data_IF_123996027196
#
_entry.id   IF_123996027196
#
_cell.length_a   1.000
_cell.length_b   1.000
_cell.length_c   1.000
_cell.angle_alpha   90.00
_cell.angle_beta   90.00
_cell.angle_gamma   90.00
#
_symmetry.space_group_name_H-M   'P 1'
#
loop_
_entity.id
_entity.type
_entity.pdbx_description
1 polymer ?
#
# COMPACT_ATOMS: atom_id res chain seq x y z
N UNK A 1 6.77 3.32 7.29
CA UNK A 1 6.78 4.61 7.23
C UNK A 1 6.05 4.90 5.94
N UNK A 2 5.07 6.24 6.25
CA UNK A 2 4.23 6.48 5.08
C UNK A 2 4.52 7.62 4.66
N UNK A 3 5.29 7.81 3.48
CA UNK A 3 6.01 9.29 3.08
C UNK A 3 4.62 10.63 2.83
N UNK A 4 3.56 10.07 2.49
CA UNK A 4 2.44 10.95 2.46
C UNK A 4 1.88 11.36 3.56
N UNK A 5 1.93 10.56 4.57
CA UNK A 5 1.43 11.33 5.68
C UNK A 5 2.68 11.44 7.28
N UNK A 6 3.96 10.93 6.81
CA UNK A 6 5.31 11.16 7.59
C UNK A 6 4.82 9.79 9.02
N UNK A 7 4.19 9.14 9.01
CA UNK A 7 3.26 8.47 9.90
C UNK A 7 3.94 6.98 9.93
N UNK A 8 4.50 6.02 11.25
CA UNK A 8 4.72 4.73 11.16
C UNK A 8 3.63 4.10 10.92
N UNK A 9 3.71 2.74 10.44
CA UNK A 9 2.66 1.86 10.33
C UNK A 9 2.57 1.24 11.48
N UNK A 10 0.85 0.84 11.87
CA UNK A 10 0.71 0.64 12.94
C UNK A 10 -0.26 -0.79 12.80
N UNK A 11 -0.55 -1.85 13.60
CA UNK A 11 -1.58 -2.90 13.58
C UNK A 11 -2.97 -2.39 13.45
N UNK A 12 -3.72 -3.09 12.58
CA UNK A 12 -5.06 -2.94 11.90
C UNK A 12 -4.57 -1.76 10.72
N UNK A 13 -4.33 -1.05 10.71
CA UNK A 13 -3.91 -0.31 9.55
C UNK A 13 -3.95 -0.94 7.97
N UNK A 14 -4.63 -0.32 6.79
CA UNK A 14 -4.46 -0.97 5.86
C UNK A 14 -3.70 -0.40 4.91
N UNK A 15 -2.49 -0.90 4.75
CA UNK A 15 -1.15 -0.83 3.89
C UNK A 15 -1.18 -1.07 2.77
N UNK A 16 -0.97 -0.33 1.57
CA UNK A 16 -0.71 -0.53 0.08
C UNK A 16 0.25 -0.78 -0.50
N UNK A 17 0.40 -1.25 -1.21
CA UNK A 17 1.96 -1.72 -2.13
C UNK A 17 1.49 -1.31 -3.41
N UNK A 18 2.63 -0.50 -4.44
CA UNK A 18 2.13 -0.08 -5.31
C UNK A 18 3.21 -1.39 -6.59
N UNK A 19 2.60 -1.54 -7.45
CA UNK A 19 3.79 -2.10 -8.55
C UNK A 19 5.27 -1.98 -8.22
N UNK A 20 5.05 -0.81 -8.12
CA UNK A 20 7.01 -0.41 -7.96
C UNK A 20 7.85 -0.97 -6.79
N UNK A 21 6.63 -1.51 -5.73
CA UNK A 21 7.25 -2.14 -4.20
C UNK A 21 7.24 -1.01 -3.44
N UNK A 22 6.97 -0.07 -3.73
CA UNK A 22 6.85 1.05 -2.22
C UNK A 22 5.56 1.20 -2.11
N UNK A 23 5.03 1.47 -0.42
CA UNK A 23 4.56 1.12 0.38
C UNK A 23 3.79 2.30 1.22
N UNK A 24 2.36 2.44 1.50
CA UNK A 24 1.58 3.44 1.96
C UNK A 24 0.65 2.97 2.83
N UNK A 25 -0.01 3.69 3.52
CA UNK A 25 -1.52 3.77 4.13
C UNK A 25 -2.23 4.09 2.99
N UNK A 26 -3.12 3.00 3.00
CA UNK A 26 -4.30 2.86 1.92
C UNK A 26 -5.27 4.04 1.66
N UNK A 27 -5.54 4.69 2.69
CA UNK A 27 -6.05 5.68 2.31
C UNK A 27 -5.51 7.30 1.33
N UNK A 28 -4.19 7.15 2.28
CA UNK A 28 -2.98 8.07 2.10
C UNK A 28 -2.99 7.89 0.38
N UNK A 29 -2.62 6.88 -0.09
CA UNK A 29 -2.20 6.37 -1.21
C UNK A 29 -3.19 6.40 -2.12
N UNK A 30 -4.65 6.26 -1.84
CA UNK A 30 -5.85 6.47 -2.46
C UNK A 30 -6.10 8.10 -3.30
N UNK A 31 -6.17 8.74 -2.06
CA UNK A 31 -6.31 10.51 -1.84
C UNK A 31 -5.22 10.60 -2.94
N UNK A 32 -4.10 10.25 -2.98
CA UNK A 32 -2.95 10.93 -3.98
C UNK A 32 -3.07 10.14 -5.33
N UNK A 33 -3.81 8.86 -5.76
CA UNK A 33 -3.69 8.60 -7.20
C UNK A 33 -4.88 8.83 -7.68
N UNK A 34 -5.76 9.30 -7.22
CA UNK A 34 -7.01 10.28 -7.61
C UNK A 34 -6.44 11.30 -8.36
N UNK A 35 -5.25 12.03 -7.67
CA UNK A 35 -4.59 13.86 -8.45
C UNK A 35 -4.13 12.81 -9.27
N UNK A 36 -3.02 12.03 -9.13
CA UNK A 36 -1.33 11.66 -9.85
C UNK A 36 -1.69 10.79 -10.78
N UNK A 37 -1.82 10.04 -9.85
CA UNK A 37 -1.72 8.60 -11.19
C UNK A 37 -0.24 7.97 -10.81
N UNK A 38 0.28 8.87 -10.12
CA UNK A 38 1.94 8.14 -9.87
C UNK A 38 2.57 8.06 -8.75
N UNK A 39 3.35 7.25 -8.30
CA UNK A 39 3.87 6.87 -7.10
C UNK A 39 4.80 8.07 -6.82
N UNK A 40 4.32 8.59 -5.05
CA UNK A 40 5.06 9.46 -4.73
C UNK A 40 6.47 9.47 -5.09
N UNK A 41 7.14 8.37 -4.64
CA UNK A 41 8.74 8.14 -4.81
C UNK A 41 9.37 8.07 -5.91
N UNK A 42 9.03 7.09 -6.57
CA UNK A 42 9.55 6.92 -7.86
C UNK A 42 9.21 7.77 -9.41
N UNK A 43 7.82 8.26 -9.05
CA UNK A 43 7.08 8.64 -10.09
C UNK A 43 6.94 7.15 -11.06
N UNK A 44 6.80 5.84 -10.68
CA UNK A 44 5.87 5.11 -11.54
C UNK A 44 4.47 5.27 -11.67
N UNK A 45 3.98 5.51 -13.04
CA UNK A 45 2.54 5.42 -13.39
C UNK A 45 1.85 4.55 -13.22
N UNK A 46 0.51 4.25 -13.01
CA UNK A 46 -0.36 3.47 -12.70
C UNK A 46 -1.15 3.49 -14.58
N UNK A 47 -1.18 2.62 -14.59
CA UNK A 47 -1.83 2.26 -15.93
C UNK A 47 -3.26 1.93 -15.57
N UNK A 48 -4.43 1.96 -16.25
CA UNK A 48 -5.88 2.34 -15.68
C UNK A 48 -6.33 0.91 -14.91
N UNK A 49 -5.88 0.09 -15.65
CA UNK A 49 -6.15 -1.58 -15.04
C UNK A 49 -5.16 -1.98 -14.08
N UNK A 50 -4.24 -0.88 -13.51
CA UNK A 50 -3.27 -1.29 -12.49
C UNK A 50 -3.76 -1.11 -11.07
N UNK A 51 -4.78 -0.06 -11.06
CA UNK A 51 -5.54 0.36 -9.41
C UNK A 51 -6.05 -1.15 -9.20
N UNK A 52 -6.83 -1.90 -9.95
CA UNK A 52 -7.11 -3.07 -9.14
C UNK A 52 -6.09 -4.42 -8.72
N UNK A 53 -5.04 -3.65 -9.18
CA UNK A 53 -4.00 -4.96 -8.89
C UNK A 53 -3.21 -3.92 -7.93
N UNK A 54 -3.54 -3.02 -7.06
CA UNK A 54 -2.93 -2.86 -5.72
C UNK A 54 -2.91 -3.69 -4.85
N UNK A 55 -1.97 -4.32 -3.82
CA UNK A 55 -2.13 -5.28 -3.07
C UNK A 55 -2.28 -4.38 -1.61
N UNK A 56 -3.20 -4.61 -1.35
CA UNK A 56 -3.58 -4.43 -0.01
C UNK A 56 -3.41 -5.57 0.98
N UNK A 57 -2.97 -4.94 2.07
CA UNK A 57 -2.89 -5.71 3.44
C UNK A 57 -3.53 -5.06 4.90
N UNK A 58 -3.53 -5.79 5.34
CA UNK A 58 -4.21 -5.48 7.10
C UNK A 58 -3.52 -6.01 7.75
N UNK A 59 -1.85 -5.02 8.76
CA UNK A 59 -1.19 -5.25 9.41
C UNK A 59 -1.69 -5.82 10.86
N UNK A 60 -1.48 -7.24 10.87
CA UNK A 60 -1.66 -8.26 12.36
C UNK A 60 -1.28 -7.92 13.15
N UNK A 61 -1.64 -8.19 14.50
CA UNK A 61 -0.26 -8.03 15.89
C UNK A 61 0.43 -8.97 15.08
N UNK A 62 1.66 -8.27 16.14
CA UNK A 62 3.02 -9.31 15.53
C UNK A 62 2.90 -10.79 16.90
N UNK A 63 2.05 -11.64 15.93
CA UNK A 63 2.80 -13.26 16.82
C UNK A 63 4.06 -13.63 15.68
N UNK A 64 5.38 -13.40 16.09
CA UNK A 64 6.78 -13.03 15.73
C UNK A 64 7.06 -14.16 14.70
N UNK A 65 6.56 -13.59 13.17
CA UNK A 65 7.40 -13.50 12.03
C UNK A 65 7.98 -12.60 11.46
N UNK A 66 9.14 -12.68 11.18
CA UNK A 66 9.76 -11.68 10.37
C UNK A 66 9.50 -11.08 8.81
N UNK A 67 9.30 -10.48 7.93
CA UNK A 67 8.66 -9.25 6.95
C UNK A 67 7.92 -10.48 6.44
N UNK A 68 7.18 -11.42 6.48
CA UNK A 68 6.06 -11.56 5.36
C UNK A 68 5.07 -11.27 5.58
N UNK A 69 4.71 -9.93 4.42
CA UNK A 69 3.62 -9.57 4.53
C UNK A 69 2.29 -10.58 4.00
N UNK A 70 1.43 -11.38 4.89
CA UNK A 70 0.89 -12.40 4.30
C UNK A 70 -0.30 -11.52 3.60
N UNK A 71 0.05 -12.39 2.34
CA UNK A 71 -0.78 -12.00 0.82
C UNK A 71 -2.15 -12.42 1.15
N UNK A 72 -2.78 -11.62 1.75
CA UNK A 72 -4.54 -11.71 1.64
C UNK A 72 -4.68 -11.17 0.36
N UNK A 73 -4.91 -12.24 -0.48
CA UNK A 73 -5.81 -12.49 -1.42
C UNK A 73 -6.79 -12.57 -1.42
N UNK A 74 -8.21 -11.68 -0.77
CA UNK A 74 -9.51 -11.87 -0.89
C UNK A 74 -9.79 -11.77 -2.30
N UNK A 75 -9.83 -12.40 -3.57
CA UNK A 75 -10.31 -12.70 -4.45
C UNK A 75 -12.17 -12.84 -4.58
N UNK A 76 -12.28 -11.76 -4.44
CA UNK A 76 -14.26 -11.91 -5.11
C UNK A 76 -14.74 -11.13 -5.97
#
# INVERSE_FOLDING_TARGET
>A
MCTICRENFSIGMEIVRMPCGHMFDGHCISKWLERSGVCPVCRFKISGTSFLNLQKYLLEPCNYTPPTIRFLIKMK
#
